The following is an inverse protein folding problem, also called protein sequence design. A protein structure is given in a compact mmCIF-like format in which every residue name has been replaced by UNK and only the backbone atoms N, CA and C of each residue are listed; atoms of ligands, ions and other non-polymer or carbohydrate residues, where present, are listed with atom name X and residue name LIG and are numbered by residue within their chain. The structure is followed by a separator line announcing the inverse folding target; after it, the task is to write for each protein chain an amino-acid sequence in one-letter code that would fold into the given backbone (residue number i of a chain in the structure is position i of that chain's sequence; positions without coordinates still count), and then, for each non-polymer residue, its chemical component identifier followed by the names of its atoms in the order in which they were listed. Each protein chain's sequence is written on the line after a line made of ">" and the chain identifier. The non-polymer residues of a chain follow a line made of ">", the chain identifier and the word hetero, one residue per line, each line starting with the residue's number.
data_IF_487026965979
#
_entry.id   IF_487026965979
#
_cell.length_a   1.000
_cell.length_b   1.000
_cell.length_c   1.000
_cell.angle_alpha   90.00
_cell.angle_beta   90.00
_cell.angle_gamma   90.00
#
_symmetry.space_group_name_H-M   'P 1'
#
loop_
_entity.id
_entity.type
_entity.pdbx_description
1 polymer ?
#
# COMPACT_ATOMS: atom_id res chain seq x y z
N UNK A 1 34.55 34.56 -2.65
CA UNK A 1 32.73 33.92 -2.92
C UNK A 1 32.24 34.08 -3.91
N UNK A 2 31.36 33.37 -5.13
CA UNK A 2 31.16 33.46 -6.29
C UNK A 2 29.81 34.15 -6.17
N UNK A 3 28.89 34.98 -6.41
CA UNK A 3 28.24 35.55 -6.52
C UNK A 3 26.82 34.14 -7.22
N UNK A 4 26.09 34.26 -6.46
CA UNK A 4 24.98 32.95 -6.63
C UNK A 4 23.69 33.74 -7.00
N UNK A 5 23.23 34.13 -8.59
CA UNK A 5 22.35 34.30 -8.97
C UNK A 5 21.19 33.85 -8.97
N UNK A 6 19.98 34.22 -9.55
CA UNK A 6 18.40 34.02 -9.42
C UNK A 6 18.81 32.94 -10.35
N UNK A 7 19.35 32.96 -11.72
CA UNK A 7 19.22 31.86 -12.89
C UNK A 7 20.25 30.45 -12.75
N UNK A 8 21.40 30.91 -11.56
CA UNK A 8 21.57 29.35 -11.44
C UNK A 8 21.33 28.54 -10.28
N UNK A 9 20.36 29.53 -9.41
CA UNK A 9 18.96 28.76 -8.68
C UNK A 9 17.91 27.87 -9.24
N UNK A 10 17.70 28.77 -10.75
CA UNK A 10 16.72 28.44 -10.86
C UNK A 10 16.88 27.47 -12.00
N UNK A 11 18.32 26.75 -12.70
CA UNK A 11 19.10 25.89 -13.49
C UNK A 11 19.21 24.40 -11.93
N UNK A 12 19.82 24.92 -11.11
CA UNK A 12 19.66 23.46 -9.78
C UNK A 12 18.55 23.48 -10.02
N UNK A 13 17.66 24.35 -9.85
CA UNK A 13 16.06 23.74 -9.70
C UNK A 13 15.12 22.94 -10.23
N UNK A 14 15.80 23.37 -11.60
CA UNK A 14 14.85 22.58 -13.15
C UNK A 14 16.03 21.55 -12.83
N UNK A 15 16.89 21.31 -12.57
CA UNK A 15 17.75 19.74 -12.53
C UNK A 15 17.60 18.91 -11.50
N UNK A 16 16.77 19.11 -10.76
CA UNK A 16 16.46 18.79 -8.86
C UNK A 16 15.51 18.48 -8.29
N UNK A 17 14.55 19.38 -9.14
CA UNK A 17 13.27 19.63 -8.52
C UNK A 17 13.23 20.04 -7.06
N UNK A 18 14.44 19.96 -6.51
CA UNK A 18 14.47 20.71 -5.04
C UNK A 18 14.19 21.94 -4.74
N UNK A 19 13.34 22.17 -3.00
CA UNK A 19 13.13 23.31 -2.91
C UNK A 19 14.16 24.42 -3.52
N UNK A 20 13.66 25.71 -3.66
CA UNK A 20 14.42 26.96 -3.97
C UNK A 20 15.63 27.30 -3.16
N UNK A 21 15.21 27.39 -1.71
CA UNK A 21 16.10 27.77 -0.71
C UNK A 21 17.22 26.52 -0.68
N UNK A 22 17.02 25.32 -0.53
CA UNK A 22 17.68 24.38 -0.47
C UNK A 22 18.95 24.47 -2.11
N UNK A 23 18.68 24.43 -3.13
CA UNK A 23 19.48 24.78 -3.76
C UNK A 23 20.10 26.43 -3.51
N UNK A 24 19.72 27.02 -3.24
CA UNK A 24 20.91 28.25 -2.75
C UNK A 24 21.60 28.24 -1.81
N UNK A 25 21.24 27.39 -0.98
CA UNK A 25 22.20 26.84 0.17
C UNK A 25 23.08 26.38 -0.10
N UNK A 26 22.81 24.98 -1.32
CA UNK A 26 24.03 24.49 -1.84
C UNK A 26 24.83 24.78 -2.68
N UNK A 27 24.40 25.71 -3.86
CA UNK A 27 25.36 26.51 -4.78
C UNK A 27 26.19 27.68 -3.42
N UNK A 28 25.99 28.23 -2.56
CA UNK A 28 26.42 28.65 -1.53
C UNK A 28 27.48 28.08 -1.13
N UNK A 29 27.34 27.04 -0.43
CA UNK A 29 28.51 25.96 -0.06
C UNK A 29 29.35 25.48 -0.90
N UNK A 30 28.73 25.44 -2.08
CA UNK A 30 29.62 24.52 -3.73
C UNK A 30 30.11 26.11 -3.80
N UNK A 31 30.52 27.34 -3.59
CA UNK A 31 30.78 28.65 -4.14
C UNK A 31 30.79 28.57 -5.47
N UNK A 32 29.61 28.43 -5.73
CA UNK A 32 28.66 28.39 -7.03
C UNK A 32 28.87 27.55 -8.41
N UNK A 33 29.82 26.35 -7.61
CA UNK A 33 29.90 25.18 -8.66
C UNK A 33 29.09 24.17 -8.91
N UNK A 34 28.34 24.30 -9.86
CA UNK A 34 27.03 23.43 -10.34
C UNK A 34 26.81 22.02 -9.80
N UNK A 35 28.04 21.40 -10.36
CA UNK A 35 27.77 19.76 -10.17
C UNK A 35 28.10 19.46 -8.35
N UNK A 36 29.33 20.21 -7.83
CA UNK A 36 28.99 19.77 -6.66
C UNK A 36 27.77 20.18 -5.92
N UNK A 37 26.95 21.75 -5.98
CA UNK A 37 26.24 21.67 -5.51
C UNK A 37 25.16 20.22 -5.25
N UNK A 38 24.40 19.93 -6.52
CA UNK A 38 24.20 18.58 -6.95
C UNK A 38 24.20 17.66 -6.14
N UNK A 39 25.40 17.46 -5.74
CA UNK A 39 26.20 16.80 -4.89
C UNK A 39 25.76 16.46 -3.46
N UNK A 40 25.69 18.02 -3.02
CA UNK A 40 25.41 18.41 -1.49
C UNK A 40 24.01 18.35 -1.34
N UNK A 41 23.31 19.15 -2.22
CA UNK A 41 21.88 18.79 -2.38
C UNK A 41 21.85 17.17 -1.97
N UNK A 42 21.93 16.50 -3.19
CA UNK A 42 21.70 14.46 -2.64
C UNK A 42 22.13 14.06 -1.64
N UNK A 43 22.86 14.80 -0.85
CA UNK A 43 23.51 14.05 0.55
C UNK A 43 22.22 15.31 1.50
N UNK A 44 22.29 16.31 1.55
CA UNK A 44 21.05 16.58 2.31
C UNK A 44 19.76 16.57 2.07
N UNK A 45 19.13 16.16 0.70
CA UNK A 45 17.42 15.65 0.89
C UNK A 45 18.15 14.41 1.56
N UNK A 46 18.71 13.74 1.50
CA UNK A 46 18.96 11.73 2.21
C UNK A 46 18.69 12.14 3.36
N UNK A 47 19.80 12.78 4.08
CA UNK A 47 19.68 12.88 5.62
C UNK A 47 18.43 13.63 6.18
N UNK A 48 17.66 14.27 5.35
CA UNK A 48 16.07 14.30 6.02
C UNK A 48 15.00 13.34 6.19
N UNK A 49 15.46 12.24 5.45
CA UNK A 49 14.45 11.04 5.85
C UNK A 49 14.50 10.51 7.17
N UNK A 50 15.60 10.48 8.11
CA UNK A 50 16.01 10.20 9.17
C UNK A 50 14.95 10.81 10.08
N UNK A 51 14.85 12.01 10.39
CA UNK A 51 14.29 13.08 10.66
C UNK A 51 12.26 12.97 10.37
N UNK A 52 12.09 12.45 9.25
CA UNK A 52 10.49 12.08 8.80
C UNK A 52 10.25 10.33 9.24
N UNK A 53 11.10 10.13 9.65
CA UNK A 53 10.59 8.27 9.82
C UNK A 53 9.81 8.08 11.13
N UNK A 54 9.64 8.97 11.82
CA UNK A 54 8.54 8.57 12.76
C UNK A 54 7.41 8.92 12.40
N UNK A 55 6.94 9.92 11.51
CA UNK A 55 5.41 10.14 10.83
C UNK A 55 5.06 8.95 10.36
N UNK A 56 3.76 9.18 10.34
CA UNK A 56 3.07 7.84 10.18
C UNK A 56 2.48 8.36 8.91
N UNK A 57 2.86 7.07 7.87
CA UNK A 57 2.35 6.46 6.44
C UNK A 57 1.48 6.26 6.26
N UNK A 58 0.21 6.85 6.55
CA UNK A 58 -0.76 5.92 6.57
C UNK A 58 -2.31 6.01 4.94
N UNK A 59 -1.87 6.84 4.05
CA UNK A 59 -2.14 6.59 2.89
C UNK A 59 -1.24 6.52 2.26
N UNK A 60 -1.00 6.25 0.56
CA UNK A 60 0.07 5.74 -0.28
C UNK A 60 -0.76 4.56 -1.67
N UNK A 61 0.08 4.20 -1.90
CA UNK A 61 -0.38 3.46 -3.02
C UNK A 61 0.06 2.12 -3.04
N UNK A 62 -1.18 1.21 -3.63
CA UNK A 62 -0.52 -0.01 -4.06
C UNK A 62 -0.61 -0.26 -5.13
N UNK A 63 1.06 -1.41 -6.02
CA UNK A 63 0.53 -1.57 -7.33
C UNK A 63 1.05 -2.58 -7.80
N UNK A 64 1.17 -3.23 -9.08
CA UNK A 64 1.56 -4.31 -9.18
C UNK A 64 2.59 -4.73 -10.85
N UNK A 65 2.82 -5.60 -10.64
CA UNK A 65 3.73 -6.11 -12.01
C UNK A 65 3.40 -7.38 -12.34
N UNK A 66 3.59 -7.89 -13.52
CA UNK A 66 3.10 -9.24 -14.04
C UNK A 66 4.27 -9.23 -15.57
N UNK A 67 4.84 -10.12 -15.20
CA UNK A 67 5.49 -10.79 -16.81
C UNK A 67 5.53 -12.25 -16.83
N UNK A 68 4.35 -12.63 -17.62
CA UNK A 68 4.23 -14.01 -17.61
C UNK A 68 3.42 -14.93 -16.79
N UNK A 69 4.15 -15.84 -15.83
CA UNK A 69 3.88 -16.50 -14.12
C UNK A 69 4.92 -15.67 -13.17
N UNK A 70 5.37 -14.47 -13.57
CA UNK A 70 5.38 -14.23 -12.53
C UNK A 70 5.33 -12.83 -11.99
N UNK A 71 5.07 -12.15 -11.07
CA UNK A 71 4.61 -10.81 -10.49
C UNK A 71 5.00 -10.79 -9.18
N UNK A 72 4.80 -9.25 -8.95
CA UNK A 72 4.80 -8.78 -7.74
C UNK A 72 3.33 -7.54 -6.89
N UNK A 73 3.22 -7.94 -6.03
CA UNK A 73 1.84 -6.37 -5.37
C UNK A 73 2.85 -6.26 -4.73
N UNK A 74 2.88 -4.78 -4.53
CA UNK A 74 3.47 -3.83 -3.54
C UNK A 74 2.84 -2.96 -3.16
N UNK A 75 2.69 -2.74 -1.82
CA UNK A 75 1.94 -1.39 -1.23
C UNK A 75 3.34 -0.41 -0.74
N UNK A 76 3.40 0.97 -1.30
CA UNK A 76 4.03 1.81 -0.52
C UNK A 76 3.60 3.12 -0.19
N UNK A 77 3.93 3.59 1.19
CA UNK A 77 2.97 4.81 2.10
C UNK A 77 3.39 5.94 1.75
N UNK A 78 2.83 6.40 2.47
CA UNK A 78 3.00 7.98 2.86
C UNK A 78 1.95 8.90 3.60
N UNK A 79 2.69 10.17 3.53
CA UNK A 79 1.96 11.10 4.66
C UNK A 79 0.40 11.15 4.38
N UNK A 80 -0.12 11.92 2.96
CA UNK A 80 -1.00 12.03 2.85
C UNK A 80 -1.00 11.91 0.99
N UNK A 81 -2.63 12.20 1.06
CA UNK A 81 -3.38 11.60 -0.72
C UNK A 81 -2.73 12.74 -1.74
N UNK A 82 -2.30 13.56 -1.01
CA UNK A 82 -1.23 14.66 -2.42
C UNK A 82 -0.50 13.43 -2.86
N UNK A 83 0.96 13.18 -2.40
CA UNK A 83 2.03 12.31 -3.13
C UNK A 83 1.59 11.02 -3.56
N UNK A 84 0.26 10.81 -3.56
CA UNK A 84 -0.03 9.33 -4.31
C UNK A 84 -0.25 9.48 -5.67
N UNK A 85 -0.25 11.16 -5.90
CA UNK A 85 -0.23 11.15 -7.28
C UNK A 85 0.83 12.31 -8.15
N UNK A 86 1.67 12.10 -7.21
CA UNK A 86 3.50 12.64 -7.36
C UNK A 86 3.88 11.58 -8.44
N UNK A 87 4.39 11.75 -9.50
CA UNK A 87 5.30 10.86 -10.80
C UNK A 87 6.25 10.43 -10.18
N UNK A 88 6.76 10.92 -9.96
CA UNK A 88 8.52 10.28 -9.16
C UNK A 88 7.91 9.43 -7.59
N UNK A 89 7.07 9.88 -7.02
CA UNK A 89 6.43 8.76 -5.95
C UNK A 89 5.76 7.03 -6.54
N UNK A 90 4.82 7.60 -8.16
CA UNK A 90 4.29 6.74 -8.77
C UNK A 90 5.64 5.83 -9.08
N UNK A 91 6.36 6.03 -9.84
CA UNK A 91 7.45 5.71 -10.51
C UNK A 91 8.44 5.00 -9.21
N UNK A 92 8.68 5.33 -8.63
CA UNK A 92 9.40 4.83 -7.40
C UNK A 92 8.58 3.73 -7.27
N UNK A 93 7.25 3.31 -6.50
CA UNK A 93 6.56 2.15 -6.58
C UNK A 93 6.36 1.13 -7.41
N UNK A 94 6.02 1.91 -8.76
CA UNK A 94 6.16 0.93 -9.96
C UNK A 94 7.48 -0.16 -10.14
N UNK A 95 8.62 0.98 -9.99
CA UNK A 95 10.03 0.16 -10.16
C UNK A 95 10.09 -0.77 -9.31
N UNK A 96 10.12 -0.88 -7.91
CA UNK A 96 9.92 -1.14 -6.99
C UNK A 96 9.55 -2.51 -7.53
N UNK A 97 7.69 -2.34 -7.53
CA UNK A 97 7.53 -3.42 -8.09
C UNK A 97 7.68 -4.68 -9.12
N UNK A 98 8.12 -3.88 -10.05
CA UNK A 98 8.87 -4.70 -10.82
C UNK A 98 10.47 -5.19 -10.71
N UNK A 99 10.94 -4.91 -9.57
CA UNK A 99 12.66 -5.23 -9.51
C UNK A 99 12.38 -6.39 -8.73
N UNK A 100 10.99 -6.34 -7.66
CA UNK A 100 10.33 -7.37 -6.75
C UNK A 100 10.24 -9.04 -7.44
N UNK A 101 9.46 -8.60 -8.63
CA UNK A 101 8.87 -9.86 -9.30
C UNK A 101 10.31 -10.48 -10.11
N UNK A 102 11.41 -9.67 -10.61
CA UNK A 102 12.75 -10.03 -11.11
C UNK A 102 13.57 -10.36 -10.42
N UNK A 103 13.65 -9.95 -9.06
CA UNK A 103 15.01 -10.27 -7.89
C UNK A 103 14.70 -10.97 -7.33
N UNK A 104 13.51 -11.34 -6.44
CA UNK A 104 12.97 -12.19 -5.53
C UNK A 104 13.70 -11.91 -4.25
N UNK A 105 13.53 -10.54 -3.67
CA UNK A 105 14.50 -9.70 -2.73
C UNK A 105 13.64 -11.23 -1.43
N UNK A 106 14.79 -10.91 -0.44
CA UNK A 106 13.89 -11.83 1.00
C UNK A 106 13.33 -11.05 1.90
N UNK A 107 13.22 -9.44 1.78
CA UNK A 107 12.64 -8.65 2.52
C UNK A 107 12.68 -7.23 2.15
N UNK A 108 11.99 -6.28 3.06
CA UNK A 108 11.87 -4.88 2.53
C UNK A 108 13.14 -4.30 2.64
N UNK A 109 14.10 -4.74 3.32
CA UNK A 109 15.75 -4.57 3.42
C UNK A 109 16.48 -4.78 2.02
N UNK A 110 16.35 -5.88 1.86
CA UNK A 110 17.04 -6.60 0.74
C UNK A 110 16.52 -5.84 -0.36
N UNK A 111 14.97 -5.71 -0.71
CA UNK A 111 14.55 -4.91 -1.80
C UNK A 111 14.56 -3.95 -2.14
N UNK A 112 15.29 -2.36 -0.65
CA UNK A 112 15.79 -1.61 -1.00
C UNK A 112 16.91 -1.10 -1.25
N UNK A 113 17.91 -1.96 -0.98
CA UNK A 113 19.39 -2.66 -1.44
C UNK A 113 19.35 -2.71 -2.95
N UNK A 114 18.36 -3.04 -3.83
CA UNK A 114 18.47 -3.56 -5.44
C UNK A 114 18.81 -2.28 -5.95
N UNK A 115 19.45 -2.35 -7.54
CA UNK A 115 20.29 -0.93 -7.83
C UNK A 115 19.02 -0.30 -8.60
N UNK A 116 18.83 1.02 -8.26
CA UNK A 116 18.21 1.61 -8.88
C UNK A 116 18.51 3.43 -8.67
N UNK A 117 18.01 4.15 -9.72
CA UNK A 117 18.69 5.58 -9.71
C UNK A 117 17.45 6.06 -10.57
N UNK A 118 16.27 7.15 -9.91
CA UNK A 118 15.59 8.43 -10.33
C UNK A 118 16.05 9.84 -9.53
N UNK A 119 15.68 10.67 -10.58
CA UNK A 119 15.25 11.99 -10.18
C UNK A 119 16.59 12.30 -9.81
N UNK A 120 18.08 11.96 -10.35
CA UNK A 120 18.99 11.93 -9.90
C UNK A 120 19.84 11.72 -8.39
N UNK A 121 18.73 10.66 -7.84
CA UNK A 121 19.53 10.18 -6.36
C UNK A 121 19.13 8.68 -7.01
N UNK A 122 19.74 7.88 -6.13
CA UNK A 122 20.51 6.32 -6.40
C UNK A 122 21.58 6.24 -5.19
N UNK A 123 21.93 5.27 -5.92
CA UNK A 123 22.25 3.78 -6.83
C UNK A 123 21.32 2.91 -6.10
N UNK A 124 20.50 3.11 -4.98
CA UNK A 124 19.85 2.04 -4.86
C UNK A 124 18.20 2.73 -4.66
N UNK A 125 17.62 1.55 -4.83
CA UNK A 125 16.01 1.94 -4.21
C UNK A 125 15.93 2.50 -3.08
N UNK A 126 16.72 2.29 -1.97
CA UNK A 126 16.02 3.34 -0.47
C UNK A 126 17.13 4.34 -0.74
N UNK A 127 17.83 4.40 -1.58
CA UNK A 127 18.53 6.17 -1.65
C UNK A 127 17.54 6.82 -2.47
N UNK A 128 16.69 6.56 -3.36
CA UNK A 128 15.81 6.84 -3.77
C UNK A 128 14.85 7.37 -3.25
N UNK A 129 14.02 6.34 -2.45
CA UNK A 129 13.22 7.09 -1.67
C UNK A 129 13.65 7.94 -0.63
N UNK A 130 14.62 7.95 -0.15
CA UNK A 130 15.44 9.14 0.85
C UNK A 130 15.47 9.94 0.47
N UNK A 131 15.70 10.45 -1.24
CA UNK A 131 16.15 11.56 -1.85
C UNK A 131 14.60 12.28 -2.04
N UNK A 132 14.26 11.12 -2.09
CA UNK A 132 12.37 11.87 -2.62
C UNK A 132 11.67 11.96 -1.41
N UNK A 133 11.73 11.58 -0.14
CA UNK A 133 11.79 11.92 1.48
C UNK A 133 12.14 13.54 1.72
N UNK A 134 13.10 13.85 1.15
CA UNK A 134 13.84 15.01 1.33
C UNK A 134 13.47 16.05 0.28
N UNK A 135 13.12 15.56 -0.96
CA UNK A 135 12.79 16.22 -1.99
C UNK A 135 11.27 16.75 -1.75
N UNK A 136 10.21 15.92 -1.37
CA UNK A 136 8.51 16.37 -1.44
C UNK A 136 8.41 16.50 -0.07
N UNK A 137 9.27 16.14 1.13
CA UNK A 137 8.93 16.64 2.43
C UNK A 137 7.97 16.05 3.34
N UNK A 138 7.96 14.80 2.95
CA UNK A 138 6.82 13.94 4.15
C UNK A 138 7.89 12.28 3.77
N UNK A 139 7.37 11.58 4.89
CA UNK A 139 8.00 10.73 4.86
C UNK A 139 7.05 9.44 3.69
N UNK A 140 7.81 8.52 3.73
CA UNK A 140 7.60 7.50 2.53
C UNK A 140 7.88 6.67 3.31
N UNK A 141 7.21 5.06 3.03
CA UNK A 141 7.66 3.51 3.03
C UNK A 141 7.21 2.82 2.39
N UNK A 142 8.34 1.41 1.99
CA UNK A 142 8.26 0.65 1.28
C UNK A 142 7.11 -0.47 2.42
N UNK A 143 6.07 -0.56 2.33
CA UNK A 143 5.51 -1.46 3.46
C UNK A 143 5.32 -3.25 3.34
N UNK A 144 4.82 -3.45 2.58
CA UNK A 144 5.06 -5.04 2.44
C UNK A 144 4.62 -5.65 1.31
N UNK A 145 5.43 -6.56 0.60
CA UNK A 145 5.12 -7.03 -0.65
C UNK A 145 4.95 -8.70 -0.65
N UNK A 146 4.04 -9.06 -2.29
CA UNK A 146 4.57 -10.46 -2.14
C UNK A 146 4.58 -10.40 -3.23
N UNK A 147 5.62 -11.46 -3.88
CA UNK A 147 6.38 -12.21 -5.31
C UNK A 147 5.29 -13.12 -5.40
N UNK A 148 5.05 -13.08 -6.66
CA UNK A 148 4.24 -14.65 -7.41
C UNK A 148 5.15 -15.11 -8.06
N UNK A 149 6.02 -16.57 -8.12
CA UNK A 149 5.83 -17.56 -8.94
C UNK A 149 5.51 -18.71 -8.92
N UNK A 150 5.44 -19.37 -10.55
CA UNK A 150 4.88 -20.81 -10.28
C UNK A 150 3.98 -21.22 -11.89
N UNK A 151 3.59 -22.46 -11.75
CA UNK A 151 2.89 -22.93 -13.31
C UNK A 151 1.89 -21.97 -13.51
N UNK A 152 0.82 -21.44 -12.79
CA UNK A 152 -0.03 -20.86 -13.04
C UNK A 152 0.28 -19.40 -13.40
N UNK A 153 -0.93 -18.90 -13.86
CA UNK A 153 -1.08 -17.68 -14.49
C UNK A 153 -1.61 -16.62 -13.79
N UNK A 154 -1.11 -15.77 -13.87
CA UNK A 154 -1.36 -14.47 -12.80
C UNK A 154 -2.62 -13.35 -13.34
N UNK A 155 -3.26 -12.67 -12.92
CA UNK A 155 -4.29 -11.46 -13.34
C UNK A 155 -4.38 -10.64 -11.86
N UNK A 156 -4.07 -9.45 -12.39
CA UNK A 156 -4.07 -8.38 -11.34
C UNK A 156 -5.27 -7.30 -11.63
N UNK A 157 -5.85 -6.97 -10.28
CA UNK A 157 -7.01 -6.10 -10.51
C UNK A 157 -6.60 -4.51 -9.88
N UNK A 158 -6.33 -3.41 -10.06
CA UNK A 158 -6.15 -2.25 -9.15
C UNK A 158 -7.52 -1.30 -9.28
N UNK A 159 -8.11 -1.12 -8.18
CA UNK A 159 -9.20 -0.13 -8.22
C UNK A 159 -8.69 1.16 -7.32
N UNK A 160 -8.46 2.43 -8.46
CA UNK A 160 -7.57 3.23 -8.26
C UNK A 160 -6.02 2.98 -7.59
N UNK A 161 -5.39 4.16 -6.84
CA UNK A 161 -4.17 3.33 -6.21
C UNK A 161 -4.40 2.68 -4.90
N UNK A 162 -5.98 2.33 -4.25
CA UNK A 162 -6.04 2.18 -2.92
C UNK A 162 -6.37 0.83 -2.48
N UNK A 163 -6.54 -0.28 -3.53
CA UNK A 163 -6.69 -1.44 -3.66
C UNK A 163 -6.03 -2.05 -4.57
N UNK A 164 -5.31 -3.02 -4.39
CA UNK A 164 -4.90 -4.38 -5.47
C UNK A 164 -5.04 -5.28 -5.27
N UNK A 165 -5.76 -6.47 -6.04
CA UNK A 165 -5.71 -8.01 -5.84
C UNK A 165 -4.63 -8.38 -7.25
N UNK A 166 -3.92 -9.40 -6.81
CA UNK A 166 -3.21 -10.35 -7.86
C UNK A 166 -4.23 -11.96 -7.54
N UNK A 167 -4.39 -12.29 -8.36
CA UNK A 167 -4.99 -13.59 -8.41
C UNK A 167 -4.27 -14.96 -9.23
N UNK A 168 -3.95 -15.79 -8.50
CA UNK A 168 -3.79 -17.23 -9.24
C UNK A 168 -3.81 -18.11 -9.84
N UNK A 169 -4.44 -18.32 -10.89
CA UNK A 169 -5.63 -18.99 -11.94
C UNK A 169 -4.93 -20.05 -13.10
N UNK A 170 -5.40 -21.26 -13.45
CA UNK A 170 -5.55 -21.74 -14.87
C UNK A 170 -6.84 -21.63 -15.15
N UNK A 171 -6.49 -21.30 -16.45
CA UNK A 171 -8.51 -21.01 -17.84
C UNK A 171 -8.10 -19.86 -17.94
N UNK A 172 -9.49 -19.09 -18.00
CA UNK A 172 -9.64 -17.99 -18.69
C UNK A 172 -9.53 -16.97 -17.72
N UNK A 173 -8.59 -16.06 -18.44
CA UNK A 173 -8.07 -14.91 -18.25
C UNK A 173 -8.93 -13.55 -17.67
N UNK A 174 -10.33 -13.70 -18.25
CA UNK A 174 -11.42 -12.30 -18.11
C UNK A 174 -11.53 -12.96 -16.74
N UNK A 175 -12.56 -14.16 -16.45
CA UNK A 175 -12.95 -14.95 -15.45
C UNK A 175 -11.95 -14.60 -14.24
N UNK A 176 -10.38 -14.67 -14.41
CA UNK A 176 -9.92 -14.04 -13.37
C UNK A 176 -9.72 -12.65 -12.75
N UNK A 177 -9.64 -12.09 -14.01
CA UNK A 177 -9.85 -10.73 -13.58
C UNK A 177 -10.69 -10.20 -12.86
N UNK A 178 -12.34 -10.74 -13.33
CA UNK A 178 -13.34 -10.47 -13.00
C UNK A 178 -13.24 -10.80 -11.09
N UNK A 179 -13.07 -11.92 -11.02
CA UNK A 179 -13.04 -12.30 -9.76
C UNK A 179 -11.74 -11.56 -8.50
N UNK A 180 -10.72 -10.50 -9.19
CA UNK A 180 -9.69 -10.11 -8.78
C UNK A 180 -10.21 -8.60 -8.64
N UNK A 181 -11.41 -8.62 -9.58
CA UNK A 181 -12.86 -6.62 -9.03
C UNK A 181 -12.94 -7.60 -8.28
N UNK A 182 -14.26 -8.69 -8.22
CA UNK A 182 -14.96 -9.11 -6.92
C UNK A 182 -14.02 -8.99 -5.68
N UNK A 183 -13.07 -9.59 -5.34
CA UNK A 183 -12.19 -9.30 -4.12
C UNK A 183 -11.64 -8.48 -3.61
N UNK A 184 -11.44 -7.45 -4.42
CA UNK A 184 -11.36 -5.75 -4.40
C UNK A 184 -12.81 -5.45 -3.16
N UNK A 185 -13.73 -5.60 -3.83
CA UNK A 185 -14.81 -5.20 -3.58
C UNK A 185 -15.49 -5.50 -2.41
N UNK A 186 -15.58 -7.27 -2.36
CA UNK A 186 -16.47 -8.28 -1.22
C UNK A 186 -15.31 -8.63 0.03
N UNK A 187 -13.86 -8.43 -0.53
CA UNK A 187 -12.89 -8.50 0.50
C UNK A 187 -12.61 -9.92 1.14
N UNK A 188 -13.01 -11.14 0.28
CA UNK A 188 -13.27 -12.47 0.94
C UNK A 188 -12.10 -12.78 1.81
N UNK A 189 -12.44 -13.65 3.10
CA UNK A 189 -10.75 -13.61 4.21
C UNK A 189 -10.23 -14.97 3.27
N UNK A 190 -11.04 -15.87 2.54
CA UNK A 190 -10.25 -17.00 2.52
C UNK A 190 -11.13 -17.65 0.99
N UNK A 191 -10.53 -18.31 0.30
CA UNK A 191 -10.90 -19.03 -0.57
C UNK A 191 -12.54 -19.95 -0.42
N UNK A 192 -12.69 -20.92 0.40
CA UNK A 192 -13.30 -21.66 0.97
C UNK A 192 -13.65 -21.48 2.39
N UNK A 193 -14.97 -22.38 2.88
CA UNK A 193 -15.71 -21.73 4.34
C UNK A 193 -14.55 -22.43 5.07
N UNK A 194 -13.67 -23.33 4.53
CA UNK A 194 -12.64 -24.78 5.27
C UNK A 194 -11.68 -24.05 5.36
N UNK A 195 -11.14 -23.07 4.78
CA UNK A 195 -9.70 -22.18 4.75
C UNK A 195 -9.64 -21.07 5.66
N UNK A 196 -11.21 -20.77 6.45
CA UNK A 196 -11.22 -18.96 7.22
C UNK A 196 -10.67 -19.64 8.46
N UNK A 197 -9.50 -18.67 8.84
CA UNK A 197 -9.30 -18.99 10.23
C UNK A 197 -10.11 -19.05 11.43
N UNK A 198 -9.83 -19.88 12.14
CA UNK A 198 -10.13 -20.54 13.66
C UNK A 198 -10.91 -19.63 14.70
N UNK A 199 -9.60 -18.29 14.94
CA UNK A 199 -9.21 -17.21 15.29
C UNK A 199 -11.17 -16.59 15.33
N UNK A 200 -11.18 -16.37 13.84
CA UNK A 200 -12.37 -15.95 13.30
C UNK A 200 -13.81 -16.47 13.75
N UNK A 201 -13.43 -17.67 13.20
CA UNK A 201 -15.24 -18.52 13.58
C UNK A 201 -15.68 -18.09 15.14
N UNK A 202 -14.45 -18.26 15.93
CA UNK A 202 -14.81 -18.19 17.18
C UNK A 202 -15.22 -17.19 17.76
N UNK A 203 -14.53 -16.50 17.20
CA UNK A 203 -15.04 -14.36 17.54
C UNK A 203 -16.55 -14.39 16.82
N UNK A 204 -16.61 -14.91 15.85
CA UNK A 204 -18.26 -14.92 15.31
C UNK A 204 -19.42 -16.07 15.92
N UNK A 205 -18.71 -16.82 16.55
CA UNK A 205 -19.08 -18.09 17.71
C UNK A 205 -19.88 -17.10 19.02
N UNK A 206 -18.98 -16.73 19.54
CA UNK A 206 -19.07 -15.52 20.83
C UNK A 206 -20.17 -14.98 20.41
N UNK A 207 -19.91 -13.96 19.15
CA UNK A 207 -20.99 -12.81 19.40
C UNK A 207 -22.35 -13.48 19.48
N UNK A 208 -22.33 -14.87 18.46
CA UNK A 208 -23.89 -15.23 18.23
C UNK A 208 -24.55 -15.81 19.64
N UNK A 209 -23.15 -16.57 20.44
CA UNK A 209 -23.91 -16.66 21.27
C UNK A 209 -24.47 -15.79 22.64
N UNK A 210 -23.61 -14.50 22.40
CA UNK A 210 -24.25 -13.56 23.30
C UNK A 210 -25.42 -12.99 22.91
N UNK A 211 -25.73 -12.97 21.27
CA UNK A 211 -27.09 -12.82 20.65
C UNK A 211 -28.48 -13.63 21.21
N UNK A 212 -27.90 -15.24 20.85
CA UNK A 212 -28.60 -16.14 21.13
C UNK A 212 -29.15 -15.97 22.77
N UNK A 213 -28.25 -15.87 23.50
CA UNK A 213 -28.46 -15.90 25.17
C UNK A 213 -29.46 -14.37 25.40
N UNK A 214 -29.27 -13.42 24.94
CA UNK A 214 -30.08 -12.04 24.78
C UNK A 214 -31.52 -12.19 24.53
N UNK A 215 -31.58 -13.28 23.24
CA UNK A 215 -33.38 -13.94 22.75
C UNK A 215 -33.96 -14.35 23.69
N UNK A 216 -33.61 -14.93 25.16
CA UNK A 216 -34.76 -15.53 25.80
C UNK A 216 -35.17 -16.99 25.08
N UNK A 217 -34.64 -17.34 23.78
CA UNK A 217 -35.38 -18.86 23.42
C UNK A 217 -34.35 -19.91 24.18
N UNK A 218 -35.35 -20.79 23.91
CA UNK A 218 -35.36 -22.22 24.44
C UNK A 218 -33.59 -22.63 23.80
N UNK A 219 -32.59 -23.88 24.74
CA UNK A 219 -31.25 -23.89 24.32
C UNK A 219 -30.95 -24.82 23.49
N UNK A 220 -32.20 -25.60 22.43
CA UNK A 220 -31.85 -26.10 21.53
C UNK A 220 -32.27 -25.11 20.46
N UNK A 221 -33.21 -23.88 20.31
CA UNK A 221 -33.23 -22.99 19.32
C UNK A 221 -32.30 -22.29 19.36
N UNK A 222 -31.67 -21.65 20.32
CA UNK A 222 -30.06 -21.10 20.68
C UNK A 222 -29.04 -21.73 20.22
N UNK A 223 -29.28 -23.16 20.31
CA UNK A 223 -27.96 -23.65 19.25
C UNK A 223 -28.00 -23.63 18.22
N UNK A 224 -29.19 -23.89 17.42
CA UNK A 224 -29.41 -23.60 16.17
C UNK A 224 -29.06 -22.32 15.50
N UNK A 225 -29.88 -21.29 16.72
CA UNK A 225 -29.18 -20.23 16.21
C UNK A 225 -27.80 -19.96 15.92
N UNK A 226 -27.14 -20.04 16.89
CA UNK A 226 -25.56 -19.96 16.70
C UNK A 226 -25.13 -20.48 15.72
N UNK A 227 -25.08 -22.04 15.19
CA UNK A 227 -24.55 -22.87 14.07
C UNK A 227 -24.82 -21.88 12.83
N UNK A 228 -26.49 -21.74 13.09
CA UNK A 228 -26.67 -20.99 12.06
C UNK A 228 -25.90 -19.71 11.08
N UNK A 229 -25.85 -18.49 12.50
CA UNK A 229 -24.96 -17.47 12.11
C UNK A 229 -23.80 -17.68 11.62
N UNK A 230 -22.57 -18.75 12.53
CA UNK A 230 -21.79 -19.15 11.90
C UNK A 230 -21.47 -19.88 10.32
N UNK A 231 -22.59 -20.82 9.99
CA UNK A 231 -22.95 -20.80 8.86
C UNK A 231 -22.59 -19.67 7.78
N UNK A 232 -23.48 -18.80 8.23
CA UNK A 232 -23.63 -17.51 7.73
C UNK A 232 -22.57 -16.84 7.02
N UNK A 233 -21.61 -16.68 8.54
CA UNK A 233 -20.62 -15.91 8.17
C UNK A 233 -19.65 -16.64 7.47
N UNK A 234 -19.24 -17.37 7.03
CA UNK A 234 -18.25 -18.55 6.78
C UNK A 234 -18.67 -18.31 5.26
N UNK A 235 -20.14 -18.69 4.89
CA UNK A 235 -19.99 -18.20 3.63
C UNK A 235 -20.30 -16.50 3.12
N UNK A 236 -20.46 -16.11 3.84
CA UNK A 236 -20.39 -14.34 3.43
C UNK A 236 -18.63 -14.31 3.57
N UNK A 237 -18.15 -14.33 3.95
CA UNK A 237 -16.52 -14.13 4.33
C UNK A 237 -15.86 -15.51 2.95
N UNK A 238 -16.43 -16.38 2.54
CA UNK A 238 -15.48 -16.86 1.73
C UNK A 238 -16.31 -16.54 0.35
N UNK A 239 -14.58 -16.71 -0.75
CA UNK A 239 -14.58 -15.74 -1.78
C UNK A 239 -15.67 -16.54 -2.47
N UNK A 240 -15.50 -18.17 -3.12
CA UNK A 240 -16.02 -19.68 -4.00
C UNK A 240 -17.92 -19.24 -3.41
N UNK A 241 -18.23 -19.11 -2.32
CA UNK A 241 -19.69 -18.79 -1.84
C UNK A 241 -20.25 -17.65 -1.77
N UNK A 242 -19.45 -16.32 -1.92
CA UNK A 242 -20.05 -14.84 -1.93
C UNK A 242 -20.97 -14.97 -3.54
N UNK A 243 -21.95 -14.43 -3.42
CA UNK A 243 -22.33 -13.66 -4.51
C UNK A 243 -21.91 -13.26 -5.75
N UNK A 244 -21.74 -13.22 -7.22
CA UNK A 244 -20.89 -12.64 -7.76
C UNK A 244 -21.13 -11.04 -7.69
N UNK A 245 -20.15 -10.23 -8.48
CA UNK A 245 -20.76 -8.77 -7.91
C UNK A 245 -21.04 -8.47 -9.61
N UNK A 246 -20.77 -8.90 -10.11
CA UNK A 246 -21.19 -8.63 -11.48
C UNK A 246 -22.73 -9.37 -11.96
N UNK A 247 -23.08 -10.31 -11.27
CA UNK A 247 -24.18 -11.49 -11.50
C UNK A 247 -24.68 -12.16 -10.04
N UNK A 248 -25.46 -11.23 -8.96
CA UNK A 248 -25.66 -11.83 -7.70
C UNK A 248 -26.48 -13.27 -7.54
N UNK A 249 -26.83 -13.64 -9.03
CA UNK A 249 -27.76 -15.10 -9.80
C UNK A 249 -27.07 -15.93 -8.99
N UNK A 250 -25.50 -15.82 -9.17
CA UNK A 250 -25.12 -17.07 -9.46
C UNK A 250 -23.62 -16.72 -8.45
N UNK A 251 -22.88 -18.12 -7.74
CA UNK A 251 -21.66 -17.61 -6.61
C UNK A 251 -21.03 -17.49 -7.63
N UNK A 252 -19.78 -17.20 -7.10
CA UNK A 252 -18.12 -16.71 -7.81
C UNK A 252 -17.31 -18.00 -8.21
N UNK A 253 -17.85 -19.66 -6.91
CA UNK A 253 -17.87 -20.78 -7.69
C UNK A 253 -18.78 -21.27 -9.49
N UNK A 254 -19.94 -20.95 -9.44
CA UNK A 254 -20.46 -21.36 -10.38
C UNK A 254 -20.28 -20.34 -11.54
N UNK A 255 -19.81 -19.63 -11.47
CA UNK A 255 -19.38 -18.02 -12.23
C UNK A 255 -17.97 -18.71 -13.04
N UNK A 256 -16.81 -19.00 -12.30
CA UNK A 256 -15.70 -20.25 -12.51
C UNK A 256 -15.89 -21.54 -13.11
N UNK A 257 -16.79 -22.53 -12.68
CA UNK A 257 -17.52 -23.79 -13.60
C UNK A 257 -17.81 -23.31 -14.85
N UNK A 258 -18.92 -22.18 -14.95
CA UNK A 258 -19.32 -21.87 -16.44
C UNK A 258 -17.50 -21.63 -17.41
N UNK A 259 -17.05 -20.93 -16.56
CA UNK A 259 -16.04 -20.44 -17.52
C UNK A 259 -14.55 -21.39 -17.61
N UNK A 260 -14.66 -22.83 -17.06
CA UNK A 260 -13.98 -23.43 -16.89
C UNK A 260 -12.07 -23.06 -16.48
N UNK A 261 -12.22 -22.13 -15.24
CA UNK A 261 -11.28 -21.80 -14.36
C UNK A 261 -11.16 -22.35 -13.13
N UNK A 262 -10.04 -22.42 -12.82
CA UNK A 262 -9.57 -22.58 -11.26
C UNK A 262 -8.95 -21.29 -10.71
N UNK A 263 -9.36 -20.75 -9.54
CA UNK A 263 -8.71 -19.91 -8.57
C UNK A 263 -8.00 -20.51 -7.50
N UNK A 264 -6.55 -21.03 -7.68
CA UNK A 264 -5.39 -21.37 -6.60
C UNK A 264 -5.31 -20.16 -5.82
N UNK A 265 -5.24 -19.44 -5.60
CA UNK A 265 -4.87 -17.94 -4.38
C UNK A 265 -5.50 -16.47 -5.01
N UNK A 266 -5.45 -15.74 -4.14
CA UNK A 266 -5.62 -14.48 -4.12
C UNK A 266 -4.97 -13.88 -2.86
N UNK A 267 -4.48 -12.56 -3.56
CA UNK A 267 -3.89 -11.31 -2.23
C UNK A 267 -4.46 -10.01 -2.38
N UNK A 268 -4.69 -9.90 -1.66
CA UNK A 268 -5.57 -8.59 -1.15
C UNK A 268 -4.39 -7.29 -0.40
N UNK A 269 -4.50 -6.37 -0.64
CA UNK A 269 -3.52 -5.27 -0.15
C UNK A 269 -4.79 -4.18 -0.40
N UNK A 270 -4.64 -3.50 0.72
CA UNK A 270 -5.84 -2.05 0.90
C UNK A 270 -4.76 -1.24 1.43
N UNK A 271 -4.50 -0.22 1.31
CA UNK A 271 -3.47 1.03 1.56
C UNK A 271 -4.20 1.59 3.18
N UNK A 272 -2.69 1.59 4.22
CA UNK A 272 -3.02 2.02 5.21
C UNK A 272 -4.08 0.84 6.57
N UNK A 273 -4.44 -0.16 5.47
CA UNK A 273 -4.92 -1.40 6.22
C UNK A 273 -4.50 -1.58 7.85
N UNK A 274 -4.86 -1.42 8.83
CA UNK A 274 -4.40 -1.66 10.46
C UNK A 274 -3.41 -0.95 10.66
N UNK A 275 -2.73 0.56 9.52
CA UNK A 275 -2.20 1.31 10.60
C UNK A 275 -3.39 2.63 11.32
N UNK A 276 -3.11 3.01 12.76
CA UNK A 276 -4.06 3.71 13.37
C UNK A 276 -3.69 5.22 12.79
N UNK A 277 -4.37 5.57 12.16
CA UNK A 277 -4.27 7.05 11.35
C UNK A 277 -4.49 8.13 13.18
N UNK A 278 -3.40 8.48 13.10
CA UNK A 278 -3.64 10.07 14.01
C UNK A 278 -4.99 10.78 13.42
N UNK A 279 -5.80 10.85 14.55
CA UNK A 279 -6.93 11.66 14.48
C UNK A 279 -6.26 13.09 15.11
N UNK A 280 -5.63 14.12 13.73
CA UNK A 280 -5.49 15.41 14.56
C UNK A 280 -6.28 16.25 14.28
N UNK A 281 -6.78 16.20 16.14
CA UNK A 281 -7.88 17.31 16.42
C UNK A 281 -6.96 18.46 16.66
N UNK A 282 -7.02 19.39 15.24
CA UNK A 282 -6.44 20.64 15.10
C UNK A 282 -6.81 21.60 16.10
N UNK A 283 -8.24 21.40 16.69
CA UNK A 283 -8.71 22.43 17.32
C UNK A 283 -8.18 21.81 18.83
N UNK A 284 -7.88 20.84 19.31
CA UNK A 284 -7.00 20.66 20.59
C UNK A 284 -5.92 20.97 20.30
N UNK A 285 -4.63 21.17 19.11
CA UNK A 285 -3.41 21.44 18.74
C UNK A 285 -3.47 23.01 18.98
N UNK A 286 -4.42 23.69 18.55
CA UNK A 286 -4.72 25.12 18.33
C UNK A 286 -4.80 25.87 19.54
N UNK A 287 -5.56 24.55 20.38
CA UNK A 287 -5.80 25.57 22.05
C UNK A 287 -4.47 25.14 22.74
N UNK A 288 -3.61 24.23 22.43
CA UNK A 288 -2.65 23.81 23.33
C UNK A 288 -1.40 24.95 22.84
N UNK A 289 -1.33 25.07 21.81
CA UNK A 289 -0.01 26.47 21.16
C UNK A 289 -0.98 27.58 21.56
N UNK A 290 -2.05 27.83 21.76
CA UNK A 290 -2.09 29.06 22.85
C UNK A 290 -2.23 28.60 23.97
N UNK A 291 -2.53 27.80 24.39
CA UNK A 291 -2.34 28.02 26.14
C UNK A 291 -0.43 27.92 26.68
N UNK A 292 0.31 26.89 25.59
CA UNK A 292 1.59 27.53 25.78
C UNK A 292 2.27 29.00 25.84
N UNK A 293 1.64 29.44 24.39
CA UNK A 293 1.61 30.82 24.35
C UNK A 293 1.41 31.78 25.56
N UNK A 294 0.63 31.33 25.88
CA UNK A 294 0.01 32.47 27.45
C UNK A 294 0.74 31.77 28.33
N UNK A 295 1.59 30.67 28.63
CA UNK A 295 2.41 30.51 29.93
C UNK A 295 3.96 30.83 29.43
N UNK A 296 4.24 31.45 28.41
CA UNK A 296 5.41 32.07 28.12
C UNK A 296 5.65 33.74 28.11
N UNK A 297 4.49 34.25 27.95
CA UNK A 297 4.02 35.78 28.03
C UNK A 297 4.19 36.20 29.73
#
# INVERSE_FOLDING_TARGET
>A
MAAITASMVAELRAKTDAPMMECKKALTEADGDMAKAEELLRVKLGSKAGKASSRVTAEGVVTSYISGNTGALLEVNCETDFVTKNDSFLGLAQAAAELIAKHNPASIEAMGALAYSQDGFGPTLEDVRKGLIGKIGENMSFRRFKRFEGASKLAAYLHGTRIGVVVEFDGDETAAKDVAMHVAAMKPVSLTSADVPAELIEKERSVATAKAAESGKPADIATKMIEGAVQKYLKEVSLFNQPFVKNDKQTVEQMLKAANTQVKSFTLYVVGEGIEKKVDDFAAEVAAQVAAAKQSA
#
